data_IF_881995662695
#
_entry.id   IF_881995662695
#
_cell.length_a   1.000
_cell.length_b   1.000
_cell.length_c   1.000
_cell.angle_alpha   90.00
_cell.angle_beta   90.00
_cell.angle_gamma   90.00
#
_symmetry.space_group_name_H-M   'P 1'
#
loop_
_entity.id
_entity.type
_entity.pdbx_description
1 polymer ?
#
# COMPACT_ATOMS: atom_id res chain seq x y z
N UNK A 1 -13.88 -9.08 -25.10
CA UNK A 1 -12.75 -8.35 -24.38
C UNK A 1 -12.74 -8.42 -23.00
N UNK A 2 -12.27 -8.87 -21.95
CA UNK A 2 -12.77 -9.07 -20.54
C UNK A 2 -11.97 -7.62 -20.42
N UNK A 3 -12.25 -6.82 -19.08
CA UNK A 3 -11.44 -6.06 -18.63
C UNK A 3 -11.24 -5.98 -17.20
N UNK A 4 -10.59 -6.71 -16.40
CA UNK A 4 -10.18 -6.67 -14.80
C UNK A 4 -9.81 -5.17 -14.29
N UNK A 5 -10.30 -4.55 -13.30
CA UNK A 5 -10.25 -3.36 -12.87
C UNK A 5 -9.96 -3.38 -11.21
N UNK A 6 -9.40 -2.93 -10.58
CA UNK A 6 -9.20 -2.38 -8.98
C UNK A 6 -10.65 -2.46 -8.36
N UNK A 7 -11.29 -2.76 -7.39
CA UNK A 7 -12.22 -2.61 -6.68
C UNK A 7 -13.06 -1.41 -6.22
N UNK A 8 -14.00 -1.29 -6.59
CA UNK A 8 -14.64 0.02 -6.41
C UNK A 8 -14.72 0.39 -4.95
N UNK A 9 -14.32 -0.53 -3.77
CA UNK A 9 -15.10 -0.52 -2.54
C UNK A 9 -13.81 -0.79 -1.62
N UNK A 10 -12.37 -0.78 -2.37
CA UNK A 10 -11.03 -1.36 -1.65
C UNK A 10 -10.58 -2.79 -1.20
N UNK A 11 -9.44 -3.01 -0.31
CA UNK A 11 -9.60 -4.34 0.09
C UNK A 11 -10.56 -4.54 0.73
N UNK A 12 -11.17 -5.95 0.88
CA UNK A 12 -12.34 -6.26 1.44
C UNK A 12 -13.75 -5.39 1.87
N UNK A 13 -13.80 -4.78 0.71
CA UNK A 13 -15.12 -3.53 1.32
C UNK A 13 -14.85 -2.51 2.60
N UNK A 14 -13.79 -2.75 3.06
CA UNK A 14 -13.60 -1.84 4.23
C UNK A 14 -12.48 -0.40 4.16
N UNK A 15 -11.67 -0.71 2.93
CA UNK A 15 -10.52 0.41 2.70
C UNK A 15 -10.97 1.43 1.67
N UNK A 16 -10.10 2.34 1.70
CA UNK A 16 -10.04 3.46 0.58
C UNK A 16 -9.07 3.06 -0.55
N UNK A 17 -8.14 2.28 -0.54
CA UNK A 17 -7.13 1.45 -1.24
C UNK A 17 -7.37 -0.10 -1.26
N UNK A 18 -6.88 -0.69 -2.26
CA UNK A 18 -6.93 -2.00 -2.90
C UNK A 18 -5.87 -2.79 -2.18
N UNK A 19 -5.39 -3.77 -2.47
CA UNK A 19 -4.09 -4.36 -1.47
C UNK A 19 -3.10 -4.02 -2.75
N UNK A 20 -3.09 -3.53 -3.74
CA UNK A 20 -2.61 -3.28 -5.12
C UNK A 20 -1.98 -2.09 -5.20
N UNK A 21 -2.85 -1.30 -4.13
CA UNK A 21 -2.10 0.35 -3.47
C UNK A 21 -2.93 1.13 -5.10
N UNK A 22 -3.66 0.62 -5.62
CA UNK A 22 -4.66 1.31 -6.32
C UNK A 22 -5.70 1.84 -5.62
N UNK A 23 -6.16 2.99 -5.57
CA UNK A 23 -6.98 3.87 -4.73
C UNK A 23 -9.24 3.47 -5.50
N UNK A 24 -9.49 3.54 -4.64
CA UNK A 24 -11.09 3.03 -4.80
C UNK A 24 -11.04 4.01 -5.87
N UNK A 25 -11.94 3.21 -6.77
CA UNK A 25 -12.43 3.99 -8.30
C UNK A 25 -12.96 3.20 -9.18
N UNK A 26 -13.47 3.57 -10.17
CA UNK A 26 -14.24 2.84 -11.25
C UNK A 26 -13.46 3.38 -12.75
N UNK A 27 -13.57 2.58 -13.95
CA UNK A 27 -13.40 3.05 -15.24
C UNK A 27 -14.75 3.73 -15.66
N UNK A 28 -13.75 5.14 -16.82
CA UNK A 28 -14.60 5.65 -17.32
C UNK A 28 -14.11 5.06 -19.50
N UNK A 29 -15.00 4.10 -19.75
CA UNK A 29 -14.98 4.08 -20.83
C UNK A 29 -15.90 5.01 -22.38
N UNK A 30 -15.32 5.75 -23.28
CA UNK A 30 -15.93 5.79 -24.62
C UNK A 30 -15.88 5.11 -25.58
N UNK A 31 -16.98 4.88 -26.22
CA UNK A 31 -17.36 4.34 -27.69
C UNK A 31 -17.24 4.81 -28.73
N UNK A 32 -16.91 4.48 -30.06
CA UNK A 32 -16.80 4.72 -31.46
C UNK A 32 -17.70 3.20 -31.75
N UNK A 33 -18.82 3.02 -32.19
CA UNK A 33 -19.58 2.38 -32.63
C UNK A 33 -19.36 0.84 -31.54
N UNK A 34 -19.33 -0.40 -31.64
CA UNK A 34 -18.61 -1.29 -31.08
C UNK A 34 -17.33 -1.38 -30.70
N UNK A 35 -16.43 -0.44 -30.88
CA UNK A 35 -15.36 -0.10 -30.26
C UNK A 35 -14.80 0.41 -29.35
N UNK A 36 -14.26 -0.08 -28.29
CA UNK A 36 -13.76 1.58 -26.96
C UNK A 36 -12.87 2.51 -27.71
N UNK A 37 -12.79 3.59 -27.69
CA UNK A 37 -11.95 4.60 -28.50
C UNK A 37 -11.26 5.52 -27.14
N UNK A 38 -11.51 4.87 -26.12
CA UNK A 38 -10.74 5.42 -24.91
C UNK A 38 -11.28 4.97 -23.56
N UNK A 39 -10.32 5.15 -22.81
CA UNK A 39 -10.81 4.28 -21.45
C UNK A 39 -9.75 5.20 -20.47
N UNK A 40 -10.33 5.57 -19.16
CA UNK A 40 -9.30 5.65 -17.96
C UNK A 40 -9.76 5.08 -16.83
N UNK A 41 -8.86 5.55 -15.80
CA UNK A 41 -9.30 4.72 -14.45
C UNK A 41 -9.70 6.12 -13.71
N UNK A 42 -10.46 6.11 -12.72
CA UNK A 42 -11.11 7.20 -12.16
C UNK A 42 -10.99 7.03 -10.70
N UNK A 43 -10.09 7.43 -9.60
CA UNK A 43 -9.64 7.13 -8.68
C UNK A 43 -10.70 8.17 -8.03
N UNK A 44 -12.08 7.42 -7.15
CA UNK A 44 -13.04 8.04 -6.43
C UNK A 44 -12.94 9.52 -5.92
N UNK A 45 -11.84 9.53 -5.46
CA UNK A 45 -11.63 11.01 -4.79
C UNK A 45 -9.92 11.71 -5.54
N UNK A 46 -9.82 11.26 -6.66
CA UNK A 46 -8.74 12.16 -7.01
C UNK A 46 -9.22 12.48 -8.87
N UNK A 47 -8.00 13.32 -8.73
CA UNK A 47 -8.29 13.58 -10.17
C UNK A 47 -8.08 12.72 -10.97
N UNK A 48 -8.79 12.99 -12.32
CA UNK A 48 -8.30 11.72 -13.53
C UNK A 48 -6.75 12.05 -13.79
N UNK A 49 -6.43 12.57 -13.85
CA UNK A 49 -5.02 13.24 -14.31
C UNK A 49 -4.19 12.49 -13.32
N UNK A 50 -4.38 11.84 -11.85
CA UNK A 50 -3.73 11.19 -11.16
C UNK A 50 -3.91 9.58 -11.24
N UNK A 51 -2.97 9.05 -12.12
CA UNK A 51 -3.24 7.60 -12.61
C UNK A 51 -2.08 6.92 -12.11
N UNK A 52 -0.90 7.47 -10.85
CA UNK A 52 0.28 6.54 -10.49
C UNK A 52 0.35 7.27 -9.07
N UNK A 53 1.11 6.14 -8.44
CA UNK A 53 1.91 6.80 -7.22
C UNK A 53 3.39 6.76 -7.44
N UNK A 54 4.19 7.10 -6.74
CA UNK A 54 5.59 7.37 -6.60
C UNK A 54 6.45 7.11 -5.19
N UNK A 55 7.12 6.04 -5.23
CA UNK A 55 7.83 5.92 -3.79
C UNK A 55 9.48 5.66 -4.08
N UNK A 56 10.33 5.93 -3.46
CA UNK A 56 11.69 5.07 -3.24
C UNK A 56 11.37 3.56 -2.61
N UNK A 57 12.24 2.45 -2.64
CA UNK A 57 12.66 1.42 -2.47
C UNK A 57 13.24 1.28 -1.02
N UNK A 58 12.06 0.61 0.17
CA UNK A 58 12.89 0.44 1.29
C UNK A 58 12.12 2.00 1.74
N UNK A 59 11.26 2.18 1.75
CA UNK A 59 10.53 3.87 2.58
C UNK A 59 9.40 2.93 3.35
N UNK A 60 9.70 2.83 4.40
CA UNK A 60 8.75 2.77 5.71
C UNK A 60 7.55 3.84 5.41
N UNK A 61 6.45 3.23 5.88
CA UNK A 61 4.69 3.73 5.97
C UNK A 61 4.62 2.80 7.04
N UNK A 62 3.91 4.15 7.86
CA UNK A 62 3.48 3.99 9.24
C UNK A 62 4.15 2.96 9.90
N UNK A 63 5.62 3.12 10.38
CA UNK A 63 6.62 2.22 10.98
C UNK A 63 6.86 1.16 10.16
N UNK A 64 6.11 0.45 9.38
CA UNK A 64 6.20 -0.46 8.78
C UNK A 64 7.15 -0.75 7.83
N UNK A 65 8.16 -1.59 7.70
CA UNK A 65 9.16 -1.62 7.07
C UNK A 65 9.09 -3.09 6.06
N UNK A 66 8.08 -2.68 4.93
CA UNK A 66 7.89 -3.34 3.93
C UNK A 66 8.42 -3.51 2.54
N UNK A 67 8.57 -2.57 2.08
CA UNK A 67 9.80 -2.41 1.07
C UNK A 67 11.23 -3.03 0.64
N UNK A 68 11.92 -3.58 2.18
CA UNK A 68 13.00 -4.38 1.96
C UNK A 68 12.97 -5.67 2.33
N UNK A 69 11.29 -6.48 1.94
CA UNK A 69 11.19 -7.95 1.34
C UNK A 69 11.12 -7.91 0.23
N UNK A 70 11.41 -6.80 -0.75
CA UNK A 70 11.21 -6.93 -2.42
C UNK A 70 12.94 -7.14 -2.69
N UNK A 71 12.93 -7.95 -3.63
CA UNK A 71 14.05 -7.77 -4.72
C UNK A 71 14.69 -6.97 -5.04
N UNK A 72 14.48 -5.69 -4.99
CA UNK A 72 14.90 -3.91 -5.14
C UNK A 72 15.34 -3.45 -3.87
N UNK A 73 14.77 -4.52 -2.43
CA UNK A 73 15.12 -3.42 -1.41
C UNK A 73 16.64 -3.21 -0.89
N UNK A 74 17.35 -3.59 -1.58
CA UNK A 74 18.98 -3.10 -1.01
C UNK A 74 19.28 -1.63 -1.99
N UNK A 75 18.27 -1.21 -2.35
CA UNK A 75 19.05 0.34 -3.02
C UNK A 75 17.75 1.21 -2.85
N UNK A 76 18.05 2.36 -2.07
CA UNK A 76 16.77 2.99 -1.79
C UNK A 76 17.04 4.08 -2.71
N UNK A 77 18.05 3.94 -3.66
CA UNK A 77 17.78 4.87 -4.95
C UNK A 77 16.69 4.92 -6.19
N UNK A 78 16.39 3.52 -5.97
CA UNK A 78 15.49 3.15 -6.91
C UNK A 78 14.10 3.91 -6.49
N UNK A 79 13.57 4.05 -7.55
CA UNK A 79 12.38 4.51 -8.04
C UNK A 79 11.42 4.09 -8.50
N UNK A 80 10.15 3.66 -7.61
CA UNK A 80 8.99 3.29 -7.55
C UNK A 80 7.79 3.31 -8.14
N UNK A 81 7.33 3.36 -9.17
CA UNK A 81 6.48 3.58 -9.81
C UNK A 81 5.01 2.83 -9.83
N UNK A 82 3.82 2.58 -8.93
CA UNK A 82 2.77 2.47 -9.26
C UNK A 82 1.87 3.07 -9.86
N UNK A 83 1.92 2.31 -11.29
CA UNK A 83 0.79 2.76 -12.15
C UNK A 83 -0.51 2.34 -12.04
N UNK A 84 -1.85 2.51 -11.73
CA UNK A 84 -2.96 2.18 -11.40
C UNK A 84 -3.68 1.49 -12.35
N UNK A 85 -3.62 -0.23 -12.09
CA UNK A 85 -4.27 -0.86 -13.64
C UNK A 85 -3.33 -0.81 -14.95
N UNK A 86 -2.26 -0.71 -14.36
CA UNK A 86 -1.41 -0.55 -16.29
C UNK A 86 -0.88 -2.13 -16.39
N UNK A 87 -1.16 -2.22 -17.78
CA UNK A 87 -1.34 -3.37 -18.07
C UNK A 87 -0.05 -3.87 -19.46
N UNK A 88 0.47 -4.91 -19.75
CA UNK A 88 1.80 -5.15 -20.51
C UNK A 88 1.47 -4.00 -21.52
N UNK A 89 0.84 -3.30 -22.09
CA UNK A 89 0.29 -2.77 -23.62
C UNK A 89 0.72 -1.24 -23.38
N UNK A 90 1.29 -0.70 -22.03
CA UNK A 90 1.51 0.71 -21.02
C UNK A 90 3.22 1.01 -21.53
N UNK A 91 3.42 2.13 -21.85
CA UNK A 91 4.82 2.43 -22.29
C UNK A 91 4.90 3.70 -20.62
N UNK A 92 6.03 3.03 -19.39
CA UNK A 92 6.33 3.76 -18.82
C UNK A 92 7.46 4.01 -18.79
N UNK A 93 8.13 4.87 -18.56
CA UNK A 93 9.50 5.49 -19.05
C UNK A 93 10.21 6.67 -17.60
N UNK A 94 11.32 6.70 -17.82
CA UNK A 94 11.58 7.36 -16.48
C UNK A 94 12.54 8.58 -17.19
N UNK A 95 12.14 9.88 -17.52
CA UNK A 95 12.78 11.01 -17.75
C UNK A 95 14.13 11.65 -16.69
N UNK A 96 15.44 11.39 -16.71
CA UNK A 96 16.66 11.49 -16.60
C UNK A 96 17.16 12.94 -17.36
N UNK A 97 17.43 14.22 -16.96
CA UNK A 97 18.38 14.89 -17.64
C UNK A 97 17.76 14.94 -18.96
N UNK A 98 16.65 15.04 -19.28
CA UNK A 98 16.09 14.99 -20.92
C UNK A 98 15.91 13.67 -21.64
N UNK A 99 16.24 12.95 -21.01
CA UNK A 99 16.27 11.39 -21.93
C UNK A 99 15.45 10.46 -20.94
N UNK A 100 14.61 9.54 -22.37
CA UNK A 100 13.77 8.86 -21.54
C UNK A 100 14.63 7.75 -21.69
N UNK A 101 14.04 6.96 -20.23
CA UNK A 101 14.82 5.41 -20.13
C UNK A 101 13.32 4.38 -19.16
N UNK A 102 13.59 3.27 -20.62
CA UNK A 102 11.78 2.59 -20.11
C UNK A 102 12.35 2.30 -18.94
N UNK A 103 10.95 2.11 -17.64
CA UNK A 103 10.95 1.44 -16.63
C UNK A 103 10.84 0.01 -16.97
N UNK A 104 11.80 -0.64 -15.70
CA UNK A 104 10.87 -2.01 -15.68
C UNK A 104 9.94 -2.61 -14.86
N UNK A 105 9.36 -3.39 -15.64
CA UNK A 105 7.95 -3.80 -14.87
C UNK A 105 8.26 -4.81 -14.05
N UNK A 106 7.80 -4.44 -12.53
CA UNK A 106 8.07 -5.67 -11.44
C UNK A 106 7.30 -7.03 -12.00
N UNK A 107 7.56 -8.52 -12.32
CA UNK A 107 7.13 -9.77 -12.58
C UNK A 107 7.35 -10.34 -11.92
N UNK A 108 7.88 -10.10 -10.65
CA UNK A 108 7.85 -11.13 -9.69
C UNK A 108 7.54 -10.51 -8.56
N UNK A 109 7.27 -11.02 -7.21
CA UNK A 109 7.01 -10.68 -5.89
C UNK A 109 7.13 -9.50 -5.56
N UNK A 110 6.30 -8.21 -5.45
CA UNK A 110 6.41 -7.12 -5.49
C UNK A 110 5.02 -6.36 -4.40
N UNK A 111 4.82 -5.89 -3.99
CA UNK A 111 4.18 -4.85 -3.16
C UNK A 111 4.31 -3.32 -3.15
N UNK A 112 2.90 -2.66 -3.74
CA UNK A 112 2.90 -1.18 -3.13
C UNK A 112 3.59 -1.29 -1.69
N UNK A 113 4.52 -0.54 -0.96
CA UNK A 113 4.86 -0.09 0.23
C UNK A 113 3.68 0.66 0.92
N UNK A 114 3.25 1.30 0.44
CA UNK A 114 2.24 1.92 1.39
C UNK A 114 0.88 1.49 1.41
N UNK A 115 0.36 0.72 0.59
CA UNK A 115 -0.87 -0.64 0.60
C UNK A 115 -0.46 -1.27 2.07
N UNK A 116 0.79 -1.66 1.48
CA UNK A 116 1.18 -3.09 2.70
C UNK A 116 1.15 -2.50 4.01
N UNK A 117 1.97 -1.83 4.00
CA UNK A 117 2.18 -0.87 5.36
C UNK A 117 1.14 -0.61 5.97
N UNK A 118 0.17 -0.16 5.01
CA UNK A 118 -1.23 0.53 5.63
C UNK A 118 -2.49 -0.37 5.99
N UNK A 119 -2.41 -1.84 4.84
CA UNK A 119 -3.03 -2.91 5.49
C UNK A 119 -2.56 -3.92 6.45
N UNK A 120 -1.45 -3.61 6.90
CA UNK A 120 -0.57 -4.59 8.15
C UNK A 120 -1.07 -3.61 9.28
N UNK A 121 -0.68 -2.30 9.69
CA UNK A 121 -0.89 -1.30 10.71
C UNK A 121 -2.72 -1.44 10.87
N UNK A 122 -3.44 -2.07 10.08
CA UNK A 122 -5.62 -1.96 10.75
C UNK A 122 -5.32 -3.42 10.13
N UNK A 123 -4.70 -4.22 10.49
CA UNK A 123 -4.75 -5.77 10.31
C UNK A 123 -5.41 -6.25 10.99
N UNK A 124 -5.44 -5.77 12.53
CA UNK A 124 -5.91 -6.60 13.66
C UNK A 124 -7.08 -5.76 14.08
N UNK A 125 -7.63 -4.61 13.51
CA UNK A 125 -8.83 -4.21 14.20
C UNK A 125 -10.00 -4.38 13.35
N UNK A 126 -9.70 -4.65 11.62
CA UNK A 126 -10.63 -5.18 10.87
C UNK A 126 -11.09 -6.48 10.51
N UNK A 127 -10.28 -7.65 11.21
CA UNK A 127 -10.30 -8.88 11.04
C UNK A 127 -9.44 -9.60 9.54
N UNK A 128 -8.66 -8.59 9.12
CA UNK A 128 -7.99 -8.36 8.01
C UNK A 128 -7.00 -9.46 7.96
N UNK A 129 -7.41 -10.68 7.42
CA UNK A 129 -6.16 -11.63 7.53
C UNK A 129 -5.32 -11.73 6.63
N UNK A 130 -5.74 -11.06 5.22
CA UNK A 130 -5.28 -11.58 4.00
C UNK A 130 -3.82 -10.63 4.29
N UNK A 131 -3.06 -9.88 4.46
CA UNK A 131 -1.78 -9.10 4.85
C UNK A 131 -1.23 -10.05 6.01
N UNK A 132 -1.16 -11.63 5.55
CA UNK A 132 -0.45 -11.96 6.27
C UNK A 132 1.11 -11.64 6.45
N UNK A 133 1.57 -11.46 7.66
CA UNK A 133 3.07 -11.58 7.59
C UNK A 133 3.80 -12.58 7.00
N UNK A 134 4.42 -12.76 5.57
CA UNK A 134 5.14 -13.24 5.48
C UNK A 134 4.65 -14.01 4.16
N UNK A 135 3.23 -14.01 3.86
CA UNK A 135 2.89 -15.59 2.57
C UNK A 135 2.08 -14.84 1.43
N UNK A 136 2.32 -13.34 1.31
CA UNK A 136 1.30 -12.84 0.19
C UNK A 136 1.98 -11.75 -0.48
N UNK A 137 3.26 -11.98 -1.04
CA UNK A 137 3.38 -11.18 -2.18
C UNK A 137 2.60 -11.52 -3.14
N UNK A 138 1.70 -10.74 -3.68
CA UNK A 138 0.83 -10.63 -4.91
C UNK A 138 1.82 -10.23 -5.87
N UNK A 139 1.84 -10.65 -7.13
CA UNK A 139 2.25 -10.55 -8.31
C UNK A 139 1.32 -9.05 -8.58
N UNK A 140 2.05 -7.85 -8.78
CA UNK A 140 1.45 -6.91 -9.27
C UNK A 140 1.96 -6.71 -10.48
N UNK A 141 1.12 -6.30 -11.70
CA UNK A 141 1.78 -6.10 -12.77
C UNK A 141 1.35 -5.21 -13.71
N UNK A 142 1.37 -3.67 -12.48
CA UNK A 142 1.06 -2.83 -12.33
C UNK A 142 2.42 -1.54 -11.92
N UNK A 143 3.42 -2.33 -11.24
CA UNK A 143 4.59 -2.09 -10.54
C UNK A 143 5.75 -1.83 -11.59
N UNK A 144 6.33 -0.64 -11.77
CA UNK A 144 7.63 -0.24 -12.86
C UNK A 144 8.70 0.29 -11.72
N UNK A 145 9.97 -0.12 -12.02
CA UNK A 145 10.92 0.42 -11.20
C UNK A 145 11.82 1.33 -12.55
N UNK A 146 12.99 2.21 -12.08
CA UNK A 146 13.89 2.98 -12.39
C UNK A 146 14.80 3.24 -11.44
N UNK A 147 16.51 2.97 -11.58
CA UNK A 147 17.39 3.54 -10.98
C UNK A 147 17.92 4.57 -11.22
N UNK A 148 18.29 5.76 -10.81
CA UNK A 148 18.17 6.93 -11.42
C UNK A 148 19.88 6.52 -11.58
N UNK A 149 20.72 7.27 -12.40
CA UNK A 149 22.40 7.53 -12.66
C UNK A 149 22.90 8.74 -12.08
N UNK A 150 22.28 9.68 -11.37
CA UNK A 150 21.76 10.47 -10.69
C UNK A 150 20.89 10.72 -9.59
N UNK A 151 21.46 9.91 -8.50
CA UNK A 151 20.62 9.95 -7.01
C UNK A 151 19.68 10.93 -6.80
N UNK A 152 20.58 12.37 -7.01
CA UNK A 152 20.27 13.34 -6.78
C UNK A 152 19.25 13.93 -8.04
N UNK A 153 19.26 13.69 -9.31
CA UNK A 153 18.38 14.03 -10.46
C UNK A 153 16.72 14.29 -9.93
N UNK A 154 16.46 15.44 -10.46
CA UNK A 154 14.78 15.30 -10.63
C UNK A 154 14.61 14.26 -11.90
N UNK A 155 13.22 13.39 -11.50
CA UNK A 155 13.20 12.01 -12.39
C UNK A 155 11.62 12.47 -12.40
N UNK A 156 10.90 12.71 -13.90
CA UNK A 156 9.85 12.51 -14.69
C UNK A 156 9.52 11.18 -14.75
N UNK A 157 8.50 10.78 -14.19
CA UNK A 157 7.43 9.41 -14.45
C UNK A 157 6.76 9.85 -15.70
N UNK A 158 6.41 9.12 -16.82
CA UNK A 158 5.55 8.97 -17.82
C UNK A 158 5.29 7.88 -18.01
N UNK A 159 3.81 7.88 -17.98
CA UNK A 159 3.28 6.69 -18.24
C UNK A 159 1.97 7.19 -19.80
N UNK A 160 2.05 6.05 -20.84
CA UNK A 160 1.23 6.12 -21.79
C UNK A 160 0.47 5.13 -22.05
N UNK A 161 -0.57 4.89 -22.00
CA UNK A 161 -1.49 3.79 -22.20
C UNK A 161 -1.94 3.62 -23.34
N UNK A 162 -2.52 2.61 -24.35
CA UNK A 162 -3.10 1.89 -25.30
C UNK A 162 -3.62 3.31 -26.12
N UNK A 163 -4.28 3.93 -25.74
CA UNK A 163 -5.53 4.63 -26.38
C UNK A 163 -4.76 6.56 -26.20
N UNK A 164 -3.53 6.33 -25.78
CA UNK A 164 -3.14 7.70 -25.96
C UNK A 164 -3.00 8.59 -24.97
N UNK A 165 -3.44 8.24 -23.77
CA UNK A 165 -3.54 9.25 -23.10
C UNK A 165 -2.12 9.19 -22.49
N UNK A 166 -1.50 10.04 -21.79
CA UNK A 166 -0.49 10.29 -21.03
C UNK A 166 -0.55 10.69 -19.09
N UNK A 167 0.00 10.55 -18.53
CA UNK A 167 -0.06 10.85 -17.06
C UNK A 167 1.63 11.09 -16.79
N UNK A 168 1.93 11.97 -16.05
CA UNK A 168 2.85 11.94 -15.40
C UNK A 168 3.26 12.83 -14.12
N UNK A 169 4.10 12.07 -13.12
CA UNK A 169 4.57 12.51 -11.94
C UNK A 169 5.90 12.52 -11.85
N UNK A 170 6.13 13.72 -11.02
CA UNK A 170 7.38 13.94 -10.47
C UNK A 170 8.52 13.10 -9.15
N UNK A 171 9.64 12.62 -9.20
CA UNK A 171 10.11 12.21 -8.25
C UNK A 171 10.36 13.39 -7.40
N UNK A 172 9.87 14.55 -6.80
CA UNK A 172 9.51 15.68 -6.13
C UNK A 172 7.98 15.35 -5.40
N UNK A 173 7.41 14.44 -5.57
CA UNK A 173 5.64 14.07 -5.06
C UNK A 173 6.07 12.72 -4.70
N UNK A 174 7.17 12.05 -4.16
CA UNK A 174 7.41 11.32 -3.67
C UNK A 174 7.00 11.59 -2.41
N UNK A 175 6.20 10.70 -1.81
CA UNK A 175 5.51 11.03 -0.44
C UNK A 175 5.39 9.73 0.12
N UNK A 176 5.64 9.93 2.01
CA UNK A 176 5.83 8.73 2.91
C UNK A 176 4.50 8.24 2.82
N UNK A 177 3.43 9.01 2.68
CA UNK A 177 2.03 8.96 3.45
C UNK A 177 0.99 9.25 1.45
N UNK A 178 0.92 8.81 0.84
CA UNK A 178 0.39 9.09 -0.82
C UNK A 178 -0.84 9.27 -0.69
N UNK A 179 -1.23 8.68 0.57
CA UNK A 179 -3.22 8.35 0.97
C UNK A 179 -3.34 8.80 2.40
N UNK A 180 -2.70 9.86 2.61
CA UNK A 180 -2.97 10.46 3.75
C UNK A 180 -4.18 10.89 4.50
N UNK A 181 -4.78 11.73 3.42
CA UNK A 181 -6.11 12.34 3.23
C UNK A 181 -7.46 11.17 3.75
N UNK A 182 -6.99 9.45 3.63
CA UNK A 182 -7.78 8.45 3.03
C UNK A 182 -7.44 7.39 4.33
N UNK A 183 -6.14 7.86 4.71
CA UNK A 183 -5.57 6.99 5.82
C UNK A 183 -6.39 6.46 7.22
N UNK A 184 -7.01 8.27 7.40
CA UNK A 184 -7.80 8.60 8.67
C UNK A 184 -9.18 7.59 9.11
N UNK A 185 -9.83 7.09 7.56
CA UNK A 185 -10.73 6.49 7.57
C UNK A 185 -11.33 5.45 8.90
N UNK A 186 -10.46 4.69 9.01
CA UNK A 186 -10.03 3.49 10.37
C UNK A 186 -9.12 4.11 11.58
N UNK A 187 -9.03 5.21 11.75
CA UNK A 187 -8.22 6.23 12.56
C UNK A 187 -8.64 5.49 14.13
N UNK A 188 -10.42 6.36 13.69
CA UNK A 188 -11.06 5.97 15.28
C UNK A 188 -11.74 4.33 15.71
N UNK A 189 -11.71 3.50 14.89
CA UNK A 189 -12.16 2.08 15.15
C UNK A 189 -10.72 1.20 15.54
N UNK A 190 -9.81 2.01 15.05
CA UNK A 190 -8.09 1.42 15.51
C UNK A 190 -7.88 2.08 16.80
N UNK A 191 -8.52 3.30 16.94
CA UNK A 191 -7.92 3.88 18.57
C UNK A 191 -8.58 3.11 19.27
N UNK A 192 -10.13 2.84 19.36
CA UNK A 192 -11.32 2.20 19.85
C UNK A 192 -10.90 0.79 20.44
N UNK A 193 -10.31 0.24 19.19
CA UNK A 193 -9.47 -1.59 19.18
C UNK A 193 -8.21 -1.21 20.26
N UNK A 194 -7.60 -0.60 19.52
CA UNK A 194 -6.11 -0.50 20.71
C UNK A 194 -6.63 -0.25 22.52
N UNK A 195 -7.35 0.91 22.57
CA UNK A 195 -8.03 1.04 23.82
C UNK A 195 -8.36 -0.43 24.71
N UNK A 196 -9.28 -0.79 23.65
CA UNK A 196 -9.95 -1.73 24.09
C UNK A 196 -8.93 -3.11 24.77
N UNK A 197 -8.26 -3.23 23.61
CA UNK A 197 -6.89 -4.46 23.78
C UNK A 197 -6.01 -3.71 24.94
N UNK A 198 -5.63 -2.26 25.19
CA UNK A 198 -4.95 -2.05 26.09
C UNK A 198 -5.81 -2.48 27.64
N UNK A 199 -6.51 -1.98 27.85
CA UNK A 199 -7.53 -1.90 28.85
C UNK A 199 -7.63 -4.12 29.09
N UNK A 200 -8.04 -4.72 28.17
CA UNK A 200 -8.01 -6.14 28.58
C UNK A 200 -6.97 -6.70 29.03
N UNK A 201 -5.36 -6.27 28.81
CA UNK A 201 -4.49 -6.61 29.28
C UNK A 201 -3.90 -6.18 30.39
N UNK A 202 -4.06 -5.28 30.71
CA UNK A 202 -4.46 -4.62 32.37
C UNK A 202 -5.02 -5.29 33.32
N UNK A 203 -6.33 -5.69 32.78
CA UNK A 203 -7.48 -6.07 33.70
C UNK A 203 -6.89 -7.82 34.04
N UNK A 204 -6.18 -8.32 33.12
CA UNK A 204 -5.47 -9.50 33.18
C UNK A 204 -4.29 -9.88 33.88
N UNK A 205 -3.58 -8.74 33.32
CA UNK A 205 -2.37 -8.31 34.22
C UNK A 205 -2.73 -8.34 35.82
N UNK A 206 -3.54 -7.40 36.28
CA UNK A 206 -4.24 -7.25 37.81
C UNK A 206 -4.74 -8.46 38.17
N UNK A 207 -5.25 -9.26 37.38
CA UNK A 207 -5.78 -10.54 38.03
C UNK A 207 -4.93 -12.06 38.28
N UNK A 208 -3.52 -11.69 37.52
CA UNK A 208 -2.65 -13.11 37.73
C UNK A 208 -2.15 -11.99 39.14
N UNK A 209 -1.41 -10.87 38.92
CA UNK A 209 -1.29 -10.58 40.06
C UNK A 209 -2.29 -10.67 41.42
N UNK A 210 -3.15 -10.54 41.43
CA UNK A 210 -4.25 -10.74 42.69
C UNK A 210 -4.25 -12.15 43.00
N UNK A 211 -4.19 -12.99 41.87
CA UNK A 211 -4.34 -15.17 42.10
C UNK A 211 -2.50 -15.02 42.49
N UNK A 212 -1.53 -14.46 42.65
CA UNK A 212 0.02 -14.39 42.79
C UNK A 212 -0.09 -14.06 44.49
N UNK A 213 -0.57 -13.11 44.98
CA UNK A 213 -0.91 -12.81 46.26
C UNK A 213 -1.84 -13.67 46.61
N UNK A 214 -3.08 -14.21 46.39
CA UNK A 214 -3.42 -14.85 46.89
C UNK A 214 -3.21 -16.23 47.34
N UNK A 215 -2.33 -16.72 46.22
CA UNK A 215 -1.61 -18.18 46.49
C UNK A 215 -0.74 -18.04 47.95
N UNK A 216 0.02 -16.98 47.83
CA UNK A 216 1.25 -16.72 48.52
C UNK A 216 0.65 -16.89 50.19
N UNK A 217 -0.51 -16.04 50.56
CA UNK A 217 -0.71 -15.53 51.74
C UNK A 217 -1.94 -17.44 51.85
N UNK A 218 -2.06 -18.11 51.04
CA UNK A 218 -2.51 -19.73 51.43
C UNK A 218 -1.39 -20.15 52.28
N UNK A 219 0.19 -20.27 51.24
CA UNK A 219 0.95 -20.84 51.50
C UNK A 219 1.71 -20.40 52.85
N UNK A 220 1.49 -19.19 53.27
CA UNK A 220 2.07 -18.09 54.66
C UNK A 220 0.90 -19.03 55.75
N UNK A 221 0.29 -19.40 55.61
CA UNK A 221 -0.93 -19.51 56.38
C UNK A 221 -0.66 -21.37 56.67
N UNK A 222 -0.21 -21.66 55.58
CA UNK A 222 0.01 -23.72 55.85
C UNK A 222 1.00 -23.55 56.22
N UNK A 223 2.08 -22.78 56.10
CA UNK A 223 3.70 -22.96 56.71
C UNK A 223 3.31 -22.42 58.31
N UNK A 224 2.41 -21.95 59.06
CA UNK A 224 2.49 -21.21 60.60
C UNK A 224 1.40 -22.18 61.12
N UNK A 225 0.91 -23.76 60.94
CA UNK A 225 0.17 -24.97 61.47
C UNK A 225 1.26 -25.95 61.44
#
# INVERSE_FOLDING_TARGET
MEHCHAAACGNIWQSNINICGTPNGYYVYSFVGTSISNCYYKGTFWDKSKQMTIFRAQTDFNGEKYAKDWQLANNRNILVANVFNATSHWRVVAIEDGKEYLMRRISSKGQDAFAAGYHHKYSESVSYRFVSKGNGYLIMNHLYYYTPRNPNARIIIKASDPYGNTYTASSDEVTTEPFANFAHYYEKEYKEYKNKKDKMLRDSLLNRQKDTIAARKKDSAAAQK
#
